data_IF_623173288652
#
_entry.id   IF_623173288652
#
_cell.length_a   1.000
_cell.length_b   1.000
_cell.length_c   1.000
_cell.angle_alpha   90.00
_cell.angle_beta   90.00
_cell.angle_gamma   90.00
#
_symmetry.space_group_name_H-M   'P 1'
#
loop_
_entity.id
_entity.type
_entity.pdbx_description
1 polymer ?
#
# COMPACT_ATOMS: atom_id res chain seq x y z
N UNK A 1 -0.76 26.56 20.51
CA UNK A 1 0.41 25.24 20.80
C UNK A 1 -0.52 24.06 20.41
N UNK A 2 -0.40 23.27 19.27
CA UNK A 2 -0.83 22.42 18.85
C UNK A 2 -0.74 20.85 19.39
N UNK A 3 -1.56 20.86 20.05
CA UNK A 3 -1.01 19.10 21.20
C UNK A 3 -1.11 18.29 19.95
N UNK A 4 -0.10 17.12 20.22
CA UNK A 4 0.46 16.38 19.38
C UNK A 4 0.01 15.43 19.87
N UNK A 5 -1.24 14.28 19.01
CA UNK A 5 -1.81 13.40 20.20
C UNK A 5 -0.66 12.23 20.49
N UNK A 6 -0.58 11.51 21.73
CA UNK A 6 0.60 10.84 21.86
C UNK A 6 0.58 9.24 20.85
N UNK A 7 1.36 9.29 20.33
CA UNK A 7 1.80 8.06 19.41
C UNK A 7 1.54 7.24 19.71
N UNK A 8 -0.10 6.53 19.19
CA UNK A 8 -0.50 4.54 19.94
C UNK A 8 0.80 3.73 19.95
N UNK A 9 0.81 3.23 21.00
CA UNK A 9 1.78 2.37 21.59
C UNK A 9 1.47 1.04 20.74
N UNK A 10 2.95 0.75 20.53
CA UNK A 10 3.43 -0.53 19.51
C UNK A 10 2.19 -1.94 19.34
N UNK A 11 1.58 -1.95 20.24
CA UNK A 11 0.69 -3.23 20.42
C UNK A 11 -1.00 -2.66 20.30
N UNK A 12 -1.09 -1.55 20.10
CA UNK A 12 -2.26 -0.47 19.96
C UNK A 12 -2.39 -0.96 17.94
N UNK A 13 -1.45 -1.21 17.35
CA UNK A 13 -1.35 -1.54 15.81
C UNK A 13 -1.94 -2.70 15.43
N UNK A 14 -1.73 -3.93 16.30
CA UNK A 14 -1.98 -5.24 16.00
C UNK A 14 -3.44 -5.55 16.60
N UNK A 15 -4.53 -5.14 16.48
CA UNK A 15 -6.16 -5.12 16.59
C UNK A 15 -6.58 -6.18 15.89
N UNK A 16 -7.03 -7.26 16.82
CA UNK A 16 -7.71 -8.61 15.74
C UNK A 16 -8.36 -7.54 14.75
N UNK A 17 -8.74 -8.15 13.71
CA UNK A 17 -10.31 -7.54 12.79
C UNK A 17 -11.49 -7.54 13.52
N UNK A 18 -12.63 -7.01 13.88
CA UNK A 18 -13.86 -7.40 14.60
C UNK A 18 -14.39 -8.20 13.77
N UNK A 19 -15.30 -8.57 14.47
CA UNK A 19 -16.05 -10.30 14.13
C UNK A 19 -17.01 -9.54 12.66
N UNK A 20 -17.28 -8.60 12.26
CA UNK A 20 -18.56 -7.93 11.50
C UNK A 20 -17.64 -8.20 10.13
N UNK A 21 -16.07 -8.32 10.23
CA UNK A 21 -15.61 -7.74 9.36
C UNK A 21 -14.76 -9.12 8.65
N UNK A 22 -14.81 -10.74 9.43
CA UNK A 22 -14.46 -11.47 8.99
C UNK A 22 -14.95 -12.32 7.81
N UNK A 23 -16.29 -12.03 7.26
CA UNK A 23 -16.42 -12.56 6.34
C UNK A 23 -15.74 -11.97 4.60
N UNK A 24 -15.83 -10.47 4.96
CA UNK A 24 -15.41 -9.47 3.82
C UNK A 24 -13.49 -9.90 3.78
N UNK A 25 -12.65 -9.95 5.05
CA UNK A 25 -11.63 -10.68 5.13
C UNK A 25 -11.02 -11.78 4.58
N UNK A 26 -12.44 -13.21 5.11
CA UNK A 26 -12.00 -14.14 4.37
C UNK A 26 -12.06 -14.54 2.55
N UNK A 27 -13.05 -13.17 2.35
CA UNK A 27 -13.37 -13.10 0.44
C UNK A 27 -12.27 -12.47 0.08
N UNK A 28 -11.37 -11.47 0.83
CA UNK A 28 -9.88 -11.15 0.44
C UNK A 28 -8.88 -12.27 0.79
N UNK A 29 -8.53 -12.95 1.37
CA UNK A 29 -7.51 -13.82 1.36
C UNK A 29 -7.75 -14.85 0.47
N UNK A 30 -9.12 -15.65 0.45
CA UNK A 30 -9.63 -16.23 -0.75
C UNK A 30 -9.55 -15.66 -1.97
N UNK A 31 -9.37 -14.78 -2.47
CA UNK A 31 -9.72 -14.08 -3.83
C UNK A 31 -8.01 -14.12 -3.80
N UNK A 32 -6.96 -13.51 -2.83
CA UNK A 32 -5.63 -13.36 -3.40
C UNK A 32 -4.65 -14.69 -3.20
N UNK A 33 -5.37 -15.83 -2.58
CA UNK A 33 -5.39 -17.14 -2.85
C UNK A 33 -5.03 -17.99 -4.14
N UNK A 34 -6.82 -17.85 -4.46
CA UNK A 34 -7.32 -17.97 -6.21
C UNK A 34 -6.53 -16.75 -7.45
N UNK A 35 -5.67 -15.91 -7.12
CA UNK A 35 -5.01 -15.20 -7.84
C UNK A 35 -3.47 -15.60 -8.02
N UNK A 36 -2.79 -15.92 -6.94
CA UNK A 36 -1.52 -16.73 -6.94
C UNK A 36 -1.64 -17.69 -7.89
N UNK A 37 -2.65 -18.40 -7.36
CA UNK A 37 -2.84 -20.14 -8.24
C UNK A 37 -3.25 -20.23 -9.74
N UNK A 38 -3.90 -18.76 -10.01
CA UNK A 38 -4.23 -18.60 -11.45
C UNK A 38 -5.36 -18.89 -11.59
N UNK A 39 -5.93 -18.80 -10.99
CA UNK A 39 -7.65 -19.93 -10.88
C UNK A 39 -8.57 -18.55 -10.55
N UNK A 40 -8.28 -17.16 -10.40
CA UNK A 40 -8.99 -15.96 -9.55
C UNK A 40 -8.59 -14.81 -10.18
N UNK A 41 -9.61 -13.69 -9.89
CA UNK A 41 -9.09 -12.80 -10.11
C UNK A 41 -8.60 -11.89 -9.41
N UNK A 42 -7.31 -10.59 -10.02
CA UNK A 42 -6.86 -9.77 -9.00
C UNK A 42 -7.76 -8.91 -8.93
N UNK A 43 -8.39 -8.40 -9.69
CA UNK A 43 -9.47 -7.24 -9.67
C UNK A 43 -10.61 -8.03 -8.59
N UNK A 44 -10.95 -8.31 -8.71
CA UNK A 44 -12.04 -8.77 -7.32
C UNK A 44 -11.61 -8.88 -5.82
N UNK A 45 -10.00 -9.18 -5.87
CA UNK A 45 -9.23 -9.38 -4.25
C UNK A 45 -9.15 -7.51 -4.19
N UNK A 46 -8.67 -6.95 -5.35
CA UNK A 46 -8.69 -5.46 -5.62
C UNK A 46 -10.10 -4.91 -4.73
N UNK A 47 -11.27 -5.22 -5.21
CA UNK A 47 -12.14 -4.21 -5.10
C UNK A 47 -12.97 -4.67 -3.58
N UNK A 48 -12.53 -6.31 -3.22
CA UNK A 48 -12.44 -6.32 -1.97
C UNK A 48 -12.23 -5.95 -0.55
N UNK A 49 -10.80 -5.94 -1.01
CA UNK A 49 -9.75 -4.94 -0.11
C UNK A 49 -10.21 -2.92 0.02
N UNK A 50 -10.60 -2.48 -0.90
CA UNK A 50 -10.79 -1.22 -1.13
C UNK A 50 -12.66 -1.21 -0.42
N UNK A 51 -13.21 -2.32 -0.47
CA UNK A 51 -14.63 -2.74 0.36
C UNK A 51 -14.53 -2.53 2.06
N UNK A 52 -13.31 -3.59 2.34
CA UNK A 52 -13.20 -3.92 3.64
C UNK A 52 -12.39 -2.57 4.30
N UNK A 53 -11.67 -1.65 3.79
CA UNK A 53 -10.73 -0.40 3.76
C UNK A 53 -12.03 0.84 4.19
N UNK A 54 -12.90 0.83 3.06
CA UNK A 54 -13.87 1.75 3.16
C UNK A 54 -14.67 1.73 4.03
N UNK A 55 -15.10 0.41 4.64
CA UNK A 55 -16.11 -0.21 5.81
C UNK A 55 -15.60 -0.06 7.21
N UNK A 56 -14.06 -0.14 7.31
CA UNK A 56 -13.45 -0.16 8.41
C UNK A 56 -13.46 1.32 8.76
N UNK A 57 -13.22 2.25 7.42
CA UNK A 57 -12.86 3.51 7.99
C UNK A 57 -14.63 4.51 7.88
N UNK A 58 -15.19 3.83 7.46
CA UNK A 58 -16.87 4.42 7.66
C UNK A 58 -17.09 4.24 9.45
N UNK A 59 -16.90 3.03 10.08
CA UNK A 59 -17.07 2.66 11.34
C UNK A 59 -16.24 3.42 12.14
N UNK A 60 -14.72 3.28 11.97
CA UNK A 60 -13.37 3.91 12.94
C UNK A 60 -12.87 5.04 12.37
N UNK A 61 -13.39 5.17 11.40
CA UNK A 61 -12.20 6.42 11.28
C UNK A 61 -10.95 6.07 10.10
N UNK A 62 -10.85 6.73 8.87
CA UNK A 62 -9.77 6.50 8.00
C UNK A 62 -8.20 6.11 9.00
N UNK A 63 -7.98 6.85 9.83
CA UNK A 63 -6.99 6.71 10.50
C UNK A 63 -6.89 6.03 11.41
N UNK A 64 -7.66 4.84 11.99
CA UNK A 64 -8.07 4.24 12.60
C UNK A 64 -6.89 2.98 12.63
N UNK A 65 -6.72 2.16 13.99
CA UNK A 65 -5.65 1.03 13.78
C UNK A 65 -6.26 -0.07 12.95
N UNK A 66 -7.82 -0.39 13.03
CA UNK A 66 -8.38 -1.54 12.14
C UNK A 66 -8.48 -1.03 11.28
N UNK A 67 -8.90 -0.13 10.56
CA UNK A 67 -8.32 0.79 8.99
C UNK A 67 -6.92 0.76 8.50
N UNK A 68 -6.01 0.63 9.46
CA UNK A 68 -4.59 0.92 8.91
C UNK A 68 -3.82 -0.26 9.05
N UNK A 69 -4.46 -1.03 10.14
CA UNK A 69 -3.35 -2.17 9.95
C UNK A 69 -4.28 -3.34 9.15
N UNK A 70 -5.11 -3.58 8.92
CA UNK A 70 -5.69 -4.79 8.08
C UNK A 70 -5.61 -4.81 6.81
N UNK A 71 -5.75 -3.79 5.99
CA UNK A 71 -6.15 -4.01 4.65
C UNK A 71 -4.55 -4.53 3.21
N UNK A 72 -3.58 -4.74 3.77
CA UNK A 72 -2.19 -4.89 3.39
C UNK A 72 -1.74 -6.41 3.58
N UNK A 73 -1.89 -7.02 4.57
CA UNK A 73 -0.86 -8.60 5.07
C UNK A 73 -0.68 -9.50 4.28
N UNK A 74 -1.45 -9.25 2.81
CA UNK A 74 -1.80 -10.70 1.93
C UNK A 74 -2.12 -10.37 0.63
N UNK A 75 -1.27 -9.26 0.20
CA UNK A 75 -1.11 -9.05 -1.67
C UNK A 75 -0.01 -9.16 -2.36
N UNK A 76 0.02 -10.53 -2.77
CA UNK A 76 1.27 -10.65 -3.62
C UNK A 76 1.06 -9.22 -4.66
N UNK A 77 1.91 -8.82 -5.48
CA UNK A 77 2.09 -7.80 -6.35
C UNK A 77 1.36 -8.46 -7.72
N UNK A 78 0.53 -8.24 -7.74
CA UNK A 78 -0.10 -8.60 -9.38
C UNK A 78 -1.45 -7.24 -9.40
N UNK A 79 -1.50 -6.64 -10.94
CA UNK A 79 -1.44 -5.71 -11.71
C UNK A 79 -2.67 -5.02 -11.80
N UNK A 80 -2.51 -3.69 -11.77
CA UNK A 80 -3.73 -2.80 -12.41
C UNK A 80 -3.55 -1.66 -11.64
N UNK A 81 -4.07 -0.32 -12.19
CA UNK A 81 -3.66 1.08 -11.55
C UNK A 81 -4.63 1.60 -10.18
N UNK A 82 -5.98 0.10 -9.88
CA UNK A 82 -6.06 0.32 -8.57
C UNK A 82 -5.40 -0.31 -7.74
N UNK A 83 -4.22 -1.14 -7.68
CA UNK A 83 -3.58 -2.07 -7.12
C UNK A 83 -2.78 -0.93 -6.58
N UNK A 84 -2.35 -0.27 -7.58
CA UNK A 84 -0.77 1.05 -7.07
C UNK A 84 -1.76 1.99 -6.06
N UNK A 85 -2.56 2.55 -6.76
CA UNK A 85 -3.70 3.23 -6.01
C UNK A 85 -3.72 3.01 -4.44
N UNK A 86 -4.51 2.03 -4.37
CA UNK A 86 -4.44 1.44 -3.20
C UNK A 86 -3.51 0.94 -2.08
N UNK A 87 -2.43 0.77 -2.75
CA UNK A 87 -0.97 0.21 -1.73
C UNK A 87 -0.65 1.56 -1.71
N UNK A 88 -0.40 2.91 -2.67
CA UNK A 88 0.04 4.33 -2.10
C UNK A 88 -1.06 5.21 -1.46
N UNK A 89 -1.79 4.77 -1.08
CA UNK A 89 -2.83 5.87 -0.22
C UNK A 89 -2.75 4.75 0.85
N UNK A 90 -3.11 3.23 1.59
CA UNK A 90 -2.40 2.90 2.40
C UNK A 90 -0.91 3.20 3.22
N UNK A 91 -0.43 2.99 2.09
CA UNK A 91 1.37 3.57 3.05
C UNK A 91 1.38 4.58 3.23
N UNK A 92 0.64 5.95 2.67
CA UNK A 92 0.69 7.38 3.05
C UNK A 92 -0.46 7.32 4.53
N UNK A 93 -1.56 6.67 4.87
CA UNK A 93 -2.37 6.61 5.85
C UNK A 93 -1.74 6.19 7.27
N UNK A 94 -0.78 4.77 6.68
CA UNK A 94 -0.06 4.48 7.38
C UNK A 94 0.84 5.49 8.04
N UNK A 95 1.90 6.30 7.15
CA UNK A 95 2.82 7.09 7.22
C UNK A 95 2.61 8.34 8.46
N UNK A 96 1.51 8.46 7.94
CA UNK A 96 0.76 9.85 8.47
C UNK A 96 0.41 9.78 10.08
N UNK A 97 0.36 8.41 10.27
CA UNK A 97 -0.14 7.77 11.53
C UNK A 97 0.79 7.17 12.26
N UNK A 98 1.78 7.19 12.16
CA UNK A 98 3.31 6.92 12.23
C UNK A 98 2.57 5.36 12.71
N UNK A 99 2.41 4.36 12.04
CA UNK A 99 1.52 3.43 12.27
C UNK A 99 3.00 2.37 12.52
N UNK A 100 3.01 1.22 13.52
CA UNK A 100 3.39 0.38 13.98
C UNK A 100 2.88 -1.12 13.16
N UNK A 101 4.00 -2.19 12.62
CA UNK A 101 5.74 -2.03 12.70
C UNK A 101 5.75 -1.35 11.68
N UNK A 102 7.13 -0.10 11.80
CA UNK A 102 6.91 0.40 10.72
C UNK A 102 8.11 -0.12 9.06
N UNK A 103 8.09 -1.22 8.99
CA UNK A 103 8.93 -2.18 8.26
C UNK A 103 7.88 -2.50 7.60
N UNK A 104 6.13 -2.60 7.81
CA UNK A 104 5.05 -2.92 7.17
C UNK A 104 5.15 -1.75 6.32
N UNK A 105 4.80 -0.66 6.43
CA UNK A 105 4.79 0.68 5.51
C UNK A 105 5.86 0.88 4.62
N UNK A 106 7.18 0.21 4.87
CA UNK A 106 8.05 0.07 4.14
C UNK A 106 7.44 -0.79 2.74
N UNK A 107 7.27 -2.49 3.50
CA UNK A 107 6.71 -3.07 2.75
C UNK A 107 5.91 -2.81 1.80
N UNK A 108 5.10 -1.59 1.82
CA UNK A 108 3.94 -0.97 0.97
C UNK A 108 3.97 -0.49 0.27
N UNK A 109 5.42 0.35 0.38
CA UNK A 109 5.60 1.37 -0.49
C UNK A 109 6.46 0.27 -1.31
N UNK A 110 6.86 -0.51 -1.33
CA UNK A 110 7.90 -1.25 -2.20
C UNK A 110 6.86 -2.42 -3.03
N UNK A 111 5.75 -2.68 -2.47
CA UNK A 111 4.99 -3.64 -3.20
C UNK A 111 4.50 -2.15 -4.04
N UNK A 112 3.99 -1.32 -3.56
CA UNK A 112 3.69 -0.18 -4.31
C UNK A 112 4.46 -0.13 -6.24
N UNK A 113 5.98 0.01 -6.03
CA UNK A 113 6.79 0.30 -6.89
C UNK A 113 6.53 -1.17 -7.39
N UNK A 114 6.65 -2.00 -7.33
CA UNK A 114 6.78 -3.99 -7.42
C UNK A 114 5.59 -3.45 -8.80
N UNK A 115 4.05 -3.06 -7.97
CA UNK A 115 2.76 -3.13 -8.82
C UNK A 115 3.17 -2.04 -10.08
N UNK A 116 3.77 -0.38 -9.76
CA UNK A 116 3.49 0.18 -10.84
C UNK A 116 4.56 0.13 -11.53
N UNK A 117 5.62 -0.75 -11.47
CA UNK A 117 6.60 -0.93 -12.28
C UNK A 117 5.97 -2.06 -13.57
N UNK A 118 5.10 -2.84 -13.19
CA UNK A 118 4.75 -3.58 -13.60
C UNK A 118 3.35 -3.14 -14.35
N UNK A 119 2.52 -2.13 -13.89
CA UNK A 119 1.71 -0.89 -14.71
C UNK A 119 2.30 -0.80 -15.85
N UNK A 120 3.61 0.26 -15.69
CA UNK A 120 4.08 0.84 -16.60
C UNK A 120 4.77 -0.02 -17.48
N UNK A 121 4.53 -1.37 -18.18
CA UNK A 121 4.95 -2.26 -19.18
C UNK A 121 3.58 -2.79 -19.73
N UNK A 122 2.58 -2.40 -18.89
CA UNK A 122 0.81 -3.10 -19.58
C UNK A 122 0.18 -1.69 -19.86
N UNK A 123 0.22 -0.86 -18.95
CA UNK A 123 -0.11 0.63 -19.27
C UNK A 123 0.28 1.71 -18.94
N UNK A 124 1.35 2.61 -20.09
CA UNK A 124 2.11 4.05 -19.32
C UNK A 124 1.17 4.49 -19.06
N UNK A 125 0.54 5.10 -19.73
CA UNK A 125 -0.85 6.50 -19.46
C UNK A 125 -0.97 6.17 -17.58
N UNK A 126 -1.79 5.25 -17.56
CA UNK A 126 -1.90 4.93 -15.92
C UNK A 126 -0.34 5.12 -15.12
N UNK A 127 0.06 4.35 -15.16
CA UNK A 127 1.52 4.49 -14.54
C UNK A 127 2.23 5.47 -14.55
N UNK A 128 1.96 6.67 -15.55
CA UNK A 128 2.55 8.28 -15.62
C UNK A 128 1.78 8.98 -14.44
N UNK A 129 0.74 8.84 -14.28
CA UNK A 129 -0.29 9.14 -13.04
C UNK A 129 0.20 8.66 -11.83
N UNK A 130 0.12 7.61 -11.56
CA UNK A 130 0.94 7.01 -10.32
C UNK A 130 2.32 7.32 -10.33
N UNK A 131 3.02 7.42 -11.05
CA UNK A 131 4.55 7.36 -10.60
C UNK A 131 5.24 8.86 -9.90
N UNK A 132 4.49 10.27 -9.68
CA UNK A 132 4.70 10.77 -8.92
C UNK A 132 4.17 10.52 -7.25
N UNK A 133 3.39 10.10 -7.02
CA UNK A 133 2.92 9.53 -6.03
C UNK A 133 3.75 7.88 -5.14
N UNK A 134 4.50 7.31 -6.14
CA UNK A 134 5.25 6.56 -5.79
C UNK A 134 6.77 7.02 -5.81
N UNK A 135 7.05 7.64 -6.63
CA UNK A 135 8.30 8.56 -5.97
C UNK A 135 8.44 9.17 -4.98
N UNK A 136 7.65 9.81 -4.45
CA UNK A 136 7.62 10.28 -3.07
C UNK A 136 7.68 9.77 -2.00
N UNK A 137 7.00 8.40 -2.40
CA UNK A 137 6.62 7.21 -0.86
C UNK A 137 7.86 6.76 -0.86
N UNK A 138 8.75 6.75 -2.25
CA UNK A 138 10.45 5.94 -2.12
C UNK A 138 11.46 6.93 -1.60
N UNK A 139 11.34 8.29 -1.78
CA UNK A 139 12.24 9.80 -1.45
C UNK A 139 12.21 9.05 0.18
N UNK A 140 10.59 9.51 0.68
CA UNK A 140 10.13 9.10 1.89
C UNK A 140 10.75 7.76 2.94
N UNK A 141 10.72 6.88 2.07
CA UNK A 141 11.42 5.78 3.10
C UNK A 141 13.23 5.95 2.84
N UNK A 142 13.66 6.41 2.12
CA UNK A 142 14.80 6.80 1.59
C UNK A 142 15.19 7.40 2.72
N UNK A 143 14.41 8.34 3.30
CA UNK A 143 15.66 9.18 4.80
C UNK A 143 14.71 8.94 5.43
N UNK A 144 13.87 7.80 5.96
CA UNK A 144 13.12 7.60 7.14
C UNK A 144 14.41 7.01 7.95
N UNK A 145 14.58 7.00 9.45
CA UNK A 145 16.08 6.61 9.88
C UNK A 145 15.55 5.14 10.98
N UNK A 146 14.38 5.41 10.50
CA UNK A 146 13.74 3.68 11.24
C UNK A 146 13.24 2.52 10.39
N UNK A 147 14.12 3.09 9.15
CA UNK A 147 14.43 1.80 8.46
C UNK A 147 15.84 2.03 7.51
N UNK A 148 16.18 0.61 7.55
CA UNK A 148 17.94 1.14 7.02
C UNK A 148 17.51 1.69 6.08
N UNK A 149 18.33 2.55 5.39
CA UNK A 149 18.66 3.39 3.95
C UNK A 149 18.73 2.16 3.38
N UNK A 150 18.04 1.25 2.75
CA UNK A 150 18.34 0.39 1.63
C UNK A 150 19.17 1.00 0.28
N UNK A 151 20.48 1.00 -0.57
CA UNK A 151 20.73 1.44 -1.61
C UNK A 151 19.94 1.18 -2.63
N UNK A 152 19.21 0.05 -2.01
CA UNK A 152 18.00 -0.78 -3.34
C UNK A 152 17.17 0.72 -3.17
N UNK A 153 16.21 0.62 -1.82
CA UNK A 153 15.27 2.28 -2.40
C UNK A 153 15.69 3.53 -3.20
N UNK A 154 16.66 3.66 -3.18
CA UNK A 154 16.99 4.94 -3.66
C UNK A 154 17.43 4.83 -4.97
N UNK A 155 17.60 2.91 -5.20
CA UNK A 155 17.67 2.97 -6.45
C UNK A 155 16.20 2.67 -7.31
N UNK A 156 15.71 2.47 -6.91
CA UNK A 156 13.97 2.00 -7.34
C UNK A 156 13.69 3.80 -7.12
N UNK A 157 13.77 5.08 -6.65
CA UNK A 157 13.43 5.95 -7.02
C UNK A 157 14.29 6.54 -8.22
N UNK A 158 15.40 6.06 -8.69
CA UNK A 158 15.93 6.82 -9.54
C UNK A 158 15.65 6.20 -11.07
N UNK A 159 14.95 4.73 -11.05
CA UNK A 159 14.43 4.28 -11.95
C UNK A 159 13.21 4.96 -12.23
N UNK A 160 12.05 5.57 -11.12
CA UNK A 160 10.91 5.96 -11.60
C UNK A 160 11.33 7.71 -11.84
N UNK A 161 12.26 8.32 -11.45
CA UNK A 161 12.58 9.38 -11.92
C UNK A 161 13.20 9.70 -13.62
N UNK A 162 14.17 8.62 -13.97
CA UNK A 162 14.78 8.09 -15.11
C UNK A 162 13.25 8.11 -16.27
N UNK A 163 12.21 7.39 -15.64
CA UNK A 163 10.87 6.67 -16.65
C UNK A 163 10.39 8.06 -16.19
N UNK A 164 9.45 8.52 -15.32
CA UNK A 164 9.29 10.29 -16.17
C UNK A 164 9.82 11.20 -16.67
N UNK A 165 11.21 11.05 -16.71
CA UNK A 165 11.99 12.50 -17.84
C UNK A 165 12.30 11.66 -18.79
N UNK A 166 12.62 10.62 -19.36
CA UNK A 166 12.51 10.17 -20.46
C UNK A 166 10.88 10.29 -21.52
N UNK A 167 9.62 10.47 -20.80
CA UNK A 167 8.99 10.28 -21.87
C UNK A 167 8.25 9.25 -22.01
N UNK A 168 8.78 8.09 -21.27
CA UNK A 168 8.55 6.80 -22.39
C UNK A 168 7.29 6.10 -22.28
N UNK A 169 6.54 6.29 -23.25
CA UNK A 169 5.54 5.00 -23.90
C UNK A 169 6.61 4.16 -24.43
N UNK A 170 6.60 3.05 -23.63
CA UNK A 170 7.58 1.73 -24.44
C UNK A 170 6.64 0.84 -24.75
#
# INVERSE_FOLDING_TARGET
>A
MPWAAPAPAADEWVVPLPGSFRTLWGRLVAGEHAARSGTGSVADAIVTAHRLEAALARQHGSRHPHTVGSGWRCAPPRCGPGTVELLVGTAQRRREVKARPAADTGLLIRNAYAAWRKLAEEDPESAREAAGQVLALLVLLSIDPASPPGERDAKRARVVVRWIGSGAVA
#
